data_IF_866693563826
#
_entry.id   IF_866693563826
#
_cell.length_a   1.000
_cell.length_b   1.000
_cell.length_c   1.000
_cell.angle_alpha   90.00
_cell.angle_beta   90.00
_cell.angle_gamma   90.00
#
_symmetry.space_group_name_H-M   'P 1'
#
loop_
_entity.id
_entity.type
_entity.pdbx_description
1 polymer ?
#
# COMPACT_ATOMS: atom_id res chain seq x y z
N UNK A 1 38.56 -8.02 5.61
CA UNK A 1 37.50 -6.81 6.34
C UNK A 1 36.17 -7.31 5.96
N UNK A 2 35.17 -7.43 6.88
CA UNK A 2 33.77 -8.22 6.83
C UNK A 2 33.05 -6.87 6.57
N UNK A 3 32.47 -6.66 5.05
CA UNK A 3 31.55 -5.48 4.70
C UNK A 3 30.31 -5.47 5.91
N UNK A 4 30.27 -4.15 6.39
CA UNK A 4 29.05 -4.09 7.66
C UNK A 4 27.85 -4.65 6.32
N UNK A 5 27.08 -5.47 7.34
CA UNK A 5 25.45 -6.15 7.06
C UNK A 5 24.72 -4.90 6.30
N UNK A 6 24.78 -3.26 6.96
CA UNK A 6 23.75 -2.40 6.42
C UNK A 6 24.73 -1.97 4.84
N UNK A 7 25.80 -1.88 4.77
CA UNK A 7 26.47 -1.44 3.61
C UNK A 7 25.62 -2.18 2.75
N UNK A 8 26.01 -3.64 2.92
CA UNK A 8 25.26 -4.50 1.64
C UNK A 8 23.69 -4.54 1.68
N UNK A 9 23.31 -4.32 2.83
CA UNK A 9 21.88 -4.12 2.46
C UNK A 9 21.50 -2.89 1.22
N UNK A 10 22.41 -1.51 1.80
CA UNK A 10 21.71 -0.32 0.90
C UNK A 10 22.55 -0.53 -0.19
N UNK A 11 23.21 -1.73 -0.76
CA UNK A 11 23.80 -1.60 -2.30
C UNK A 11 22.69 -2.30 -3.07
N UNK A 12 22.03 -3.68 -2.12
CA UNK A 12 20.71 -4.19 -2.38
C UNK A 12 19.61 -3.49 -3.01
N UNK A 13 18.95 -2.08 -2.38
CA UNK A 13 17.86 -1.63 -2.03
C UNK A 13 18.43 -0.46 -3.25
N UNK A 14 19.83 0.13 -3.53
CA UNK A 14 20.14 0.71 -4.92
C UNK A 14 20.01 -0.35 -6.15
N UNK A 15 20.23 -0.99 -5.92
CA UNK A 15 19.59 -1.81 -7.21
C UNK A 15 18.68 -2.22 -7.86
N UNK A 16 17.95 -2.30 -6.44
CA UNK A 16 16.13 -2.23 -6.57
C UNK A 16 15.76 -1.34 -6.79
N UNK A 17 15.80 0.36 -6.71
CA UNK A 17 15.41 1.01 -6.88
C UNK A 17 16.33 1.31 -8.73
N UNK A 18 17.44 1.29 -8.73
CA UNK A 18 17.92 1.45 -10.09
C UNK A 18 17.08 0.20 -11.09
N UNK A 19 17.05 -0.84 -11.02
CA UNK A 19 16.08 -1.52 -12.14
C UNK A 19 15.06 -0.88 -12.00
N UNK A 20 13.90 -0.84 -10.92
CA UNK A 20 12.94 0.13 -11.16
C UNK A 20 12.39 1.31 -11.94
N UNK A 21 13.29 1.71 -11.75
CA UNK A 21 14.03 3.27 -12.26
C UNK A 21 13.88 3.12 -14.04
N UNK A 22 14.82 2.47 -14.36
CA UNK A 22 14.79 1.96 -15.62
C UNK A 22 13.70 1.10 -16.27
N UNK A 23 12.81 0.97 -15.76
CA UNK A 23 11.27 0.17 -16.26
C UNK A 23 10.33 1.11 -15.97
N UNK A 24 10.20 2.16 -14.71
CA UNK A 24 9.33 3.09 -14.79
C UNK A 24 9.96 4.37 -16.13
N UNK A 25 11.46 4.13 -16.14
CA UNK A 25 11.56 5.51 -17.43
C UNK A 25 11.14 5.19 -18.80
N UNK A 26 11.19 3.82 -19.17
CA UNK A 26 11.00 3.12 -20.32
C UNK A 26 9.42 3.71 -20.52
N UNK A 27 8.02 3.00 -18.98
CA UNK A 27 7.12 3.74 -19.08
C UNK A 27 6.20 4.81 -19.35
N UNK A 28 7.09 5.77 -18.63
CA UNK A 28 7.04 7.38 -18.74
C UNK A 28 7.31 7.97 -20.26
N UNK A 29 8.29 7.23 -20.53
CA UNK A 29 9.11 8.19 -21.80
C UNK A 29 7.95 7.88 -22.97
N UNK A 30 7.35 6.70 -22.74
CA UNK A 30 6.35 6.14 -23.81
C UNK A 30 4.74 7.08 -23.66
N UNK A 31 4.67 7.92 -22.41
CA UNK A 31 3.86 9.08 -22.06
C UNK A 31 4.26 10.37 -21.86
N UNK A 32 5.50 10.46 -22.68
CA UNK A 32 5.82 12.01 -22.47
C UNK A 32 6.13 12.34 -21.12
N UNK A 33 6.98 11.50 -20.19
CA UNK A 33 7.21 11.58 -18.89
C UNK A 33 5.84 12.16 -17.55
N UNK A 34 4.33 11.76 -18.22
CA UNK A 34 3.62 12.47 -17.50
C UNK A 34 3.18 10.93 -16.64
N UNK A 35 3.21 11.73 -15.56
CA UNK A 35 3.50 10.83 -13.76
C UNK A 35 1.50 9.95 -14.06
N UNK A 36 0.75 11.52 -14.47
CA UNK A 36 -0.81 10.63 -14.64
C UNK A 36 -1.17 9.30 -15.40
N UNK A 37 -0.47 9.14 -15.98
CA UNK A 37 -0.29 7.65 -16.87
C UNK A 37 -0.80 6.46 -15.72
N UNK A 38 0.53 6.40 -14.90
CA UNK A 38 0.34 5.32 -13.57
C UNK A 38 -1.27 5.32 -12.70
N UNK A 39 -1.57 6.46 -12.88
CA UNK A 39 -3.24 6.38 -12.53
C UNK A 39 -4.14 5.60 -12.89
N UNK A 40 -4.31 5.44 -14.01
CA UNK A 40 -5.23 4.83 -14.79
C UNK A 40 -6.60 5.03 -14.80
N UNK A 41 -6.60 6.34 -15.06
CA UNK A 41 -8.09 6.82 -15.04
C UNK A 41 -9.30 6.61 -15.60
N UNK A 42 -10.24 6.05 -15.74
CA UNK A 42 -11.55 5.42 -17.09
C UNK A 42 -12.81 6.71 -16.84
N UNK A 43 -13.11 6.26 -18.08
CA UNK A 43 -14.24 7.59 -18.31
C UNK A 43 -15.71 7.19 -17.44
N UNK A 44 -15.73 5.80 -17.13
CA UNK A 44 -16.51 5.35 -16.38
C UNK A 44 -17.20 5.70 -14.95
N UNK A 45 -16.02 6.03 -14.31
CA UNK A 45 -15.54 7.08 -12.55
C UNK A 45 -14.90 8.22 -12.98
N UNK A 46 -14.66 8.85 -14.23
CA UNK A 46 -14.05 10.21 -14.62
C UNK A 46 -14.63 11.03 -14.81
N UNK A 47 -15.07 12.21 -14.91
CA UNK A 47 -15.55 13.24 -15.38
C UNK A 47 -14.38 13.86 -16.08
N UNK A 48 -14.29 13.90 -17.63
CA UNK A 48 -13.03 14.57 -18.33
C UNK A 48 -13.32 15.56 -18.02
N UNK A 49 -14.15 16.42 -18.00
CA UNK A 49 -14.21 18.23 -18.35
C UNK A 49 -14.04 18.58 -16.83
N UNK A 50 -13.80 17.68 -15.53
CA UNK A 50 -13.42 17.83 -14.34
C UNK A 50 -11.99 17.13 -13.69
N UNK A 51 -11.51 16.57 -15.17
CA UNK A 51 -10.38 15.93 -14.55
C UNK A 51 -9.37 16.97 -14.65
N UNK A 52 -8.57 16.52 -13.79
CA UNK A 52 -6.79 17.14 -13.99
C UNK A 52 -6.20 17.02 -15.35
N UNK A 53 -5.83 18.35 -15.79
CA UNK A 53 -5.21 18.18 -17.32
C UNK A 53 -4.00 17.64 -17.62
N UNK A 54 -3.33 17.26 -16.74
CA UNK A 54 -2.23 15.65 -16.63
C UNK A 54 -2.97 14.70 -16.64
N UNK A 55 -3.54 13.99 -16.63
CA UNK A 55 -4.70 13.01 -16.27
C UNK A 55 -4.93 12.58 -17.23
N UNK A 56 -4.60 11.50 -18.01
CA UNK A 56 -5.19 10.47 -19.12
C UNK A 56 -6.09 9.99 -18.64
N UNK A 57 -7.64 9.86 -19.18
CA UNK A 57 -8.84 9.58 -19.19
C UNK A 57 -9.16 8.68 -20.37
N UNK A 58 -9.21 6.82 -20.06
CA UNK A 58 -9.42 6.11 -20.96
C UNK A 58 -10.75 6.18 -21.16
N UNK A 59 -10.86 5.37 -22.85
CA UNK A 59 -12.33 5.59 -22.72
C UNK A 59 -12.89 4.31 -23.25
N UNK A 60 -14.15 4.05 -23.05
CA UNK A 60 -15.07 3.05 -22.21
C UNK A 60 -14.50 2.06 -21.13
N UNK A 61 -13.89 2.49 -20.18
CA UNK A 61 -13.12 2.21 -19.43
C UNK A 61 -13.64 2.11 -18.14
N UNK A 62 -13.15 1.19 -17.37
CA UNK A 62 -13.00 1.27 -15.57
C UNK A 62 -12.39 2.12 -15.39
N UNK A 63 -10.97 1.94 -16.09
CA UNK A 63 -9.66 2.51 -15.47
C UNK A 63 -9.36 1.34 -14.66
N UNK A 64 -8.54 1.39 -13.75
CA UNK A 64 -7.71 0.97 -12.98
C UNK A 64 -8.04 1.32 -10.92
N UNK A 65 -7.50 0.26 -10.57
CA UNK A 65 -7.99 0.63 -8.57
C UNK A 65 -7.19 2.24 -8.59
N UNK A 66 -5.99 2.66 -9.05
CA UNK A 66 -5.00 3.30 -8.61
C UNK A 66 -5.92 5.23 -9.25
N UNK A 67 -6.68 5.21 -9.80
CA UNK A 67 -7.79 6.24 -9.62
C UNK A 67 -8.01 6.71 -8.69
N UNK A 68 -8.30 5.50 -8.12
CA UNK A 68 -9.63 6.02 -6.41
C UNK A 68 -8.22 6.11 -5.95
N UNK A 69 -7.46 5.70 -5.33
CA UNK A 69 -6.16 6.03 -4.48
C UNK A 69 -5.31 7.60 -4.65
N UNK A 70 -5.32 7.48 -6.16
CA UNK A 70 -4.98 9.14 -6.88
C UNK A 70 -6.18 9.84 -5.74
N UNK A 71 -7.62 10.37 -5.88
CA UNK A 71 -8.60 10.35 -5.94
C UNK A 71 -8.32 10.56 -4.32
N UNK A 72 -7.83 9.78 -3.27
CA UNK A 72 -7.75 10.13 -2.19
C UNK A 72 -6.43 10.89 -1.25
N UNK A 73 -5.83 10.57 -2.39
CA UNK A 73 -4.61 11.38 -2.38
C UNK A 73 -4.27 12.89 -2.59
N UNK A 74 -5.47 13.37 -3.07
CA UNK A 74 -6.04 14.39 -3.28
C UNK A 74 -7.21 15.27 -2.22
N UNK A 75 -7.74 14.22 -1.93
CA UNK A 75 -8.68 14.30 -0.38
C UNK A 75 -8.89 13.39 0.10
N UNK A 76 -8.44 12.88 1.26
CA UNK A 76 -8.47 11.35 1.83
C UNK A 76 -9.88 11.59 2.66
N UNK A 77 -10.77 13.02 3.17
CA UNK A 77 -11.82 12.77 4.09
C UNK A 77 -13.06 12.94 3.07
N UNK A 78 -12.89 12.95 1.82
CA UNK A 78 -14.11 12.98 0.71
C UNK A 78 -14.67 11.89 0.29
N UNK A 79 -15.26 11.07 0.80
CA UNK A 79 -15.36 9.75 0.23
C UNK A 79 -16.72 9.55 -0.47
N UNK A 80 -17.85 10.63 -0.71
CA UNK A 80 -18.71 10.65 -1.32
C UNK A 80 -18.76 11.66 -2.86
N UNK A 81 -18.23 12.89 -2.62
CA UNK A 81 -17.69 13.79 -3.63
C UNK A 81 -16.90 13.31 -4.76
N UNK A 82 -17.31 14.13 -5.79
CA UNK A 82 -16.23 14.01 -7.07
C UNK A 82 -14.80 14.94 -6.67
N UNK A 83 -13.90 14.37 -6.95
CA UNK A 83 -12.64 14.92 -6.71
C UNK A 83 -11.56 14.87 -7.61
N UNK A 84 -10.87 15.77 -8.49
CA UNK A 84 -10.06 15.87 -9.50
C UNK A 84 -10.48 15.10 -10.59
N UNK A 85 -11.68 15.09 -10.79
CA UNK A 85 -12.93 14.74 -12.26
C UNK A 85 -13.53 13.08 -11.82
N UNK A 86 -12.96 12.68 -10.78
CA UNK A 86 -13.19 11.12 -10.04
C UNK A 86 -14.14 10.69 -8.63
N UNK A 87 -14.98 9.76 -9.07
CA UNK A 87 -16.06 9.29 -8.19
C UNK A 87 -15.56 8.24 -7.56
N UNK A 88 -15.53 7.43 -6.07
CA UNK A 88 -14.92 6.24 -5.65
C UNK A 88 -16.37 5.19 -6.11
N UNK A 89 -15.64 4.05 -6.85
CA UNK A 89 -16.56 2.82 -7.16
C UNK A 89 -17.09 2.36 -5.83
N UNK A 90 -16.54 2.16 -5.15
CA UNK A 90 -16.95 1.31 -3.70
C UNK A 90 -16.29 1.79 -2.49
N UNK A 91 -16.56 2.96 -2.00
CA UNK A 91 -16.20 4.59 -1.05
C UNK A 91 -16.15 3.39 -0.06
N UNK A 92 -16.59 2.68 0.89
CA UNK A 92 -16.28 1.99 2.15
C UNK A 92 -14.92 0.59 1.75
N UNK A 93 -14.87 0.15 0.88
CA UNK A 93 -13.42 -0.76 0.50
C UNK A 93 -12.50 0.05 -0.31
N UNK A 94 -12.42 1.40 -0.72
CA UNK A 94 -11.52 2.55 -1.29
C UNK A 94 -10.79 3.20 0.07
N UNK A 95 -11.32 3.45 1.03
CA UNK A 95 -11.35 3.83 2.16
C UNK A 95 -11.31 3.05 3.61
N UNK A 96 -11.05 1.81 3.45
CA UNK A 96 -9.85 0.41 4.31
C UNK A 96 -8.92 0.55 4.13
N UNK A 97 -8.11 0.92 2.82
CA UNK A 97 -6.72 1.04 2.39
C UNK A 97 -6.20 3.06 2.64
N UNK A 98 -6.06 3.64 3.61
CA UNK A 98 -5.97 4.65 3.58
C UNK A 98 -4.54 4.46 3.54
N UNK A 99 -3.60 4.19 4.03
CA UNK A 99 -2.88 4.61 4.36
C UNK A 99 -1.88 5.41 3.10
N UNK A 100 -1.55 3.94 2.49
CA UNK A 100 -0.96 4.61 1.07
C UNK A 100 -1.20 6.52 0.33
N UNK A 101 -2.87 6.47 0.31
CA UNK A 101 -3.12 7.83 -0.51
C UNK A 101 -2.64 8.75 0.43
N UNK A 102 -2.71 8.38 2.15
CA UNK A 102 -2.61 9.18 3.05
C UNK A 102 -1.36 9.88 3.12
N UNK A 103 -0.33 8.99 3.16
CA UNK A 103 1.11 9.50 2.85
C UNK A 103 1.25 10.35 1.43
N UNK A 104 0.42 9.89 0.53
CA UNK A 104 0.55 11.20 -0.26
C UNK A 104 -0.11 12.47 -0.38
N UNK A 105 -1.01 12.44 0.08
CA UNK A 105 -1.73 13.44 0.88
C UNK A 105 -0.42 14.37 1.93
N UNK A 106 -0.01 13.94 2.86
CA UNK A 106 0.99 14.65 3.25
C UNK A 106 2.19 15.18 2.74
N UNK A 107 2.55 14.70 1.64
CA UNK A 107 3.51 14.90 0.88
C UNK A 107 2.70 15.63 -0.16
N UNK A 108 1.57 15.71 -0.74
CA UNK A 108 1.34 16.73 -1.86
C UNK A 108 0.11 17.85 -1.20
N UNK A 109 -0.55 17.43 -0.26
CA UNK A 109 -1.46 18.55 0.19
C UNK A 109 -2.62 19.06 -0.60
N UNK A 110 -3.03 18.00 -1.38
CA UNK A 110 -4.43 17.64 -1.84
C UNK A 110 -3.95 18.53 -3.04
N UNK A 111 -2.87 19.00 -3.72
CA UNK A 111 -2.36 19.56 -5.08
C UNK A 111 -2.31 17.77 -6.15
N UNK A 112 -3.43 17.94 -7.09
CA UNK A 112 -3.61 16.93 -7.94
C UNK A 112 -2.00 16.48 -8.61
N UNK A 113 -1.66 17.37 -9.21
CA UNK A 113 -0.22 16.71 -9.93
C UNK A 113 1.24 16.16 -8.65
N UNK A 114 0.80 16.84 -7.94
CA UNK A 114 1.68 16.58 -6.74
C UNK A 114 1.56 15.46 -5.93
N UNK A 115 -0.01 14.96 -5.87
CA UNK A 115 -0.26 13.82 -5.53
C UNK A 115 -0.15 12.78 -6.50
N UNK A 116 -0.46 12.37 -7.89
CA UNK A 116 0.30 11.65 -8.72
C UNK A 116 1.83 11.27 -8.68
N UNK A 117 2.41 12.21 -7.85
CA UNK A 117 3.82 12.36 -8.45
C UNK A 117 4.25 11.71 -6.87
N UNK A 118 4.30 11.98 -5.84
CA UNK A 118 4.06 10.98 -4.34
C UNK A 118 3.33 9.68 -4.30
N UNK A 119 2.69 9.76 -4.91
CA UNK A 119 1.99 8.12 -5.02
C UNK A 119 3.34 7.23 -5.91
N UNK A 120 3.61 7.32 -6.90
CA UNK A 120 4.13 7.23 -8.05
C UNK A 120 5.97 7.18 -6.81
N UNK A 121 6.24 8.31 -6.16
CA UNK A 121 7.77 8.15 -5.68
C UNK A 121 7.36 6.89 -4.39
N UNK A 122 6.20 7.04 -3.86
CA UNK A 122 6.25 6.06 -2.48
C UNK A 122 6.40 4.59 -2.66
N UNK A 123 5.28 4.40 -3.85
CA UNK A 123 5.95 3.21 -4.60
C UNK A 123 7.53 2.49 -5.03
N UNK A 124 7.49 3.52 -5.77
CA UNK A 124 9.26 3.09 -6.41
C UNK A 124 10.14 3.17 -5.09
N UNK A 125 10.32 4.06 -4.35
CA UNK A 125 11.70 4.44 -3.36
C UNK A 125 10.86 3.14 -2.02
N UNK A 126 9.47 2.36 -1.99
CA UNK A 126 9.30 1.22 -1.44
C UNK A 126 9.82 0.18 -1.51
N UNK A 127 10.04 -0.07 -3.03
CA UNK A 127 11.04 -0.93 -3.74
C UNK A 127 11.89 -1.21 -2.93
N UNK A 128 12.67 -0.06 -2.87
CA UNK A 128 14.18 0.25 -2.30
C UNK A 128 14.20 -0.67 -1.20
N UNK A 129 12.95 -0.01 0.28
CA UNK A 129 13.07 0.11 1.49
C UNK A 129 12.57 -1.98 1.26
N UNK A 130 12.10 -2.65 0.69
CA UNK A 130 11.27 -3.85 0.71
C UNK A 130 12.50 -4.69 0.55
N UNK A 131 13.69 -4.69 -0.75
CA UNK A 131 14.69 -4.94 -1.43
C UNK A 131 15.86 -4.84 0.74
N UNK A 132 15.95 -3.62 0.92
CA UNK A 132 16.91 -3.34 1.92
C UNK A 132 16.45 -4.03 3.30
N UNK A 133 15.31 -4.59 3.54
CA UNK A 133 14.85 -4.98 4.68
C UNK A 133 14.96 -6.77 4.46
N UNK A 134 14.38 -7.11 3.48
CA UNK A 134 14.47 -8.59 2.71
C UNK A 134 16.31 -8.38 2.86
N UNK A 135 16.97 -8.08 2.24
CA UNK A 135 18.38 -7.42 2.33
C UNK A 135 18.97 -7.88 3.90
N UNK A 136 18.51 -7.02 5.15
CA UNK A 136 18.50 -7.12 6.47
C UNK A 136 18.07 -8.92 6.74
N UNK A 137 17.60 -9.00 6.44
CA UNK A 137 16.52 -10.14 7.04
C UNK A 137 17.17 -11.97 6.28
N UNK A 138 17.68 -11.77 5.38
CA UNK A 138 18.68 -12.44 4.82
C UNK A 138 19.87 -12.52 4.88
N UNK A 139 20.21 -11.78 5.75
CA UNK A 139 21.97 -11.32 6.29
C UNK A 139 21.88 -12.15 8.17
N UNK A 140 20.79 -11.75 8.50
CA UNK A 140 20.18 -12.21 9.79
C UNK A 140 20.34 -13.63 9.58
N UNK A 141 19.72 -14.51 8.48
CA UNK A 141 19.88 -16.00 8.55
C UNK A 141 21.22 -16.56 7.62
N UNK A 142 22.28 -15.47 8.32
CA UNK A 142 23.68 -15.78 7.61
C UNK A 142 23.18 -16.60 5.51
N UNK A 143 22.59 -15.85 5.02
CA UNK A 143 22.47 -15.86 3.95
C UNK A 143 23.13 -14.79 2.90
N UNK A 144 23.25 -14.82 1.46
CA UNK A 144 23.93 -13.07 1.04
C UNK A 144 22.53 -12.70 1.52
N UNK A 145 23.02 -11.17 1.11
CA UNK A 145 22.02 -9.92 1.43
C UNK A 145 21.43 -9.99 -0.33
N UNK A 146 21.65 -9.74 -1.09
CA UNK A 146 21.33 -10.23 -2.56
C UNK A 146 20.05 -11.08 -2.74
N UNK A 147 19.97 -12.13 -1.62
CA UNK A 147 18.34 -12.52 -1.71
C UNK A 147 17.13 -11.49 -1.30
N UNK A 148 17.74 -10.06 -0.73
CA UNK A 148 16.64 -8.97 -0.07
C UNK A 148 16.41 -8.54 -1.94
N UNK A 149 16.48 -8.88 -2.91
CA UNK A 149 16.26 -8.65 -4.58
C UNK A 149 15.07 -9.98 -4.41
N UNK A 150 14.75 -10.87 -4.21
CA UNK A 150 13.75 -12.02 -4.25
C UNK A 150 12.66 -11.00 -3.92
N UNK A 151 12.63 -10.42 -2.72
CA UNK A 151 11.16 -10.09 -2.53
C UNK A 151 10.84 -9.23 -3.23
N UNK A 152 11.64 -8.15 -3.97
CA UNK A 152 11.22 -7.10 -4.61
C UNK A 152 10.94 -7.73 -6.48
N UNK A 153 11.59 -8.44 -7.03
CA UNK A 153 11.48 -8.93 -8.44
C UNK A 153 9.65 -10.10 -8.36
N UNK A 154 9.05 -10.17 -7.39
CA UNK A 154 7.42 -10.47 -7.31
C UNK A 154 6.95 -9.91 -8.26
N UNK A 155 6.76 -10.36 -9.79
CA UNK A 155 5.63 -9.30 -10.42
C UNK A 155 4.63 -8.82 -10.51
N UNK A 156 3.57 -9.56 -9.40
CA UNK A 156 2.68 -8.40 -8.44
C UNK A 156 2.95 -6.99 -8.45
N UNK A 157 4.60 -6.45 -7.76
CA UNK A 157 4.86 -5.49 -7.50
C UNK A 157 5.06 -4.37 -8.53
N UNK A 158 5.33 -5.19 -10.09
CA UNK A 158 5.46 -4.08 -10.85
C UNK A 158 3.91 -3.72 -11.66
N UNK A 159 3.20 -4.66 -11.66
CA UNK A 159 1.81 -4.58 -11.69
C UNK A 159 1.59 -3.01 -10.66
N UNK A 160 1.74 -3.36 -9.31
CA UNK A 160 1.12 -2.32 -8.11
C UNK A 160 2.14 -1.30 -8.29
N UNK A 161 3.08 -0.77 -8.90
CA UNK A 161 4.30 0.48 -9.57
C UNK A 161 3.63 1.11 -10.42
N UNK A 162 3.18 0.67 -11.78
CA UNK A 162 2.49 1.03 -13.09
C UNK A 162 1.04 1.26 -12.83
N UNK A 163 0.28 0.91 -11.90
CA UNK A 163 -1.27 1.03 -11.76
C UNK A 163 -1.18 2.23 -10.19
N UNK A 164 -0.34 2.32 -10.15
CA UNK A 164 -0.36 3.38 -8.21
C UNK A 164 -1.51 2.35 -7.09
N UNK A 165 -0.64 1.32 -6.89
CA UNK A 165 -1.78 0.13 -6.06
C UNK A 165 -0.80 0.57 -4.58
N UNK A 166 -1.81 -0.30 -3.66
CA UNK A 166 -1.31 -0.12 -2.34
C UNK A 166 -0.63 -1.53 -1.56
N UNK A 167 -0.21 -2.00 -2.25
CA UNK A 167 0.50 -3.34 -2.45
C UNK A 167 2.35 -3.11 -2.13
N UNK A 168 2.67 -2.28 -2.66
CA UNK A 168 4.22 -1.85 -2.59
C UNK A 168 4.19 -1.22 -0.82
N UNK A 169 3.60 -1.04 0.08
CA UNK A 169 2.90 0.15 0.93
C UNK A 169 2.55 -1.26 1.79
N UNK A 170 1.93 -2.09 1.94
CA UNK A 170 1.68 -3.16 2.21
C UNK A 170 3.19 -4.09 2.54
N UNK A 171 3.49 -4.13 1.57
CA UNK A 171 4.87 -5.06 1.63
C UNK A 171 5.70 -4.48 2.71
N UNK A 172 5.90 -3.10 2.34
CA UNK A 172 7.28 -2.44 3.40
C UNK A 172 6.83 -2.88 4.75
N UNK A 173 5.25 -2.20 5.27
CA UNK A 173 4.78 -2.89 6.38
C UNK A 173 5.48 -4.17 6.58
N UNK A 174 4.43 -5.71 6.07
CA UNK A 174 5.04 -6.88 6.25
C UNK A 174 6.25 -7.38 6.41
N UNK A 175 7.75 -6.63 5.40
CA UNK A 175 8.80 -6.91 5.43
C UNK A 175 9.02 -6.22 7.03
N UNK A 176 9.22 -5.56 7.38
CA UNK A 176 9.62 -4.78 8.60
C UNK A 176 8.87 -5.41 9.35
N UNK A 177 7.44 -5.67 9.80
CA UNK A 177 7.31 -6.45 10.81
C UNK A 177 7.95 -7.75 10.82
N UNK A 178 8.57 -8.03 10.16
CA UNK A 178 9.01 -9.26 10.00
C UNK A 178 10.58 -9.44 10.92
N UNK A 179 11.33 -8.46 9.85
CA UNK A 179 12.32 -8.18 10.74
C UNK A 179 12.12 -7.64 11.82
N UNK A 180 11.42 -6.98 12.87
CA UNK A 180 10.87 -6.28 13.77
C UNK A 180 10.08 -7.51 14.85
N UNK A 181 10.21 -8.75 14.29
CA UNK A 181 9.63 -9.91 15.12
C UNK A 181 11.06 -10.72 15.47
N UNK A 182 12.11 -10.56 14.30
CA UNK A 182 12.78 -11.40 14.63
C UNK A 182 14.00 -10.76 15.08
N UNK A 183 13.84 -9.44 15.28
CA UNK A 183 14.53 -8.16 16.47
C UNK A 183 13.78 -8.49 18.23
N UNK A 184 12.87 -8.97 18.23
CA UNK A 184 12.30 -9.09 19.38
C UNK A 184 10.72 -7.32 19.82
N UNK A 185 11.18 -6.86 18.74
CA UNK A 185 10.83 -5.27 18.84
C UNK A 185 9.22 -5.61 18.75
N UNK A 186 8.55 -5.99 19.82
CA UNK A 186 6.36 -5.69 20.08
C UNK A 186 6.33 -4.78 19.48
N UNK A 187 6.89 -3.47 19.91
CA UNK A 187 6.29 -2.35 19.55
C UNK A 187 6.52 -1.93 17.86
N UNK A 188 7.53 -2.02 17.37
CA UNK A 188 7.71 -1.55 15.84
C UNK A 188 7.08 -2.97 15.13
N UNK A 189 7.04 -3.80 15.69
CA UNK A 189 6.23 -5.06 14.92
C UNK A 189 4.50 -4.55 14.82
N UNK A 190 4.18 -4.37 15.55
CA UNK A 190 2.65 -4.22 15.91
C UNK A 190 2.60 -2.85 15.21
N UNK A 191 3.26 -1.56 15.41
CA UNK A 191 3.30 -0.36 14.70
C UNK A 191 3.31 -0.55 13.34
N UNK A 192 4.14 -1.32 12.84
CA UNK A 192 4.09 -1.72 11.26
C UNK A 192 3.04 -2.83 10.70
N UNK A 193 2.59 -3.88 11.50
CA UNK A 193 1.52 -4.76 10.68
C UNK A 193 -0.15 -4.06 11.03
N UNK A 194 -0.17 -2.76 12.40
CA UNK A 194 -1.22 -1.40 11.99
C UNK A 194 -1.33 -0.79 11.23
N UNK A 195 -0.20 -0.20 10.97
CA UNK A 195 0.38 0.75 9.10
C UNK A 195 -0.22 -0.89 8.08
N UNK A 196 0.23 -1.75 7.80
CA UNK A 196 0.24 -2.47 7.15
C UNK A 196 -0.97 -3.04 6.80
N UNK A 197 -1.87 -3.12 7.60
CA UNK A 197 -3.55 -3.33 7.93
C UNK A 197 -4.28 -2.05 7.26
N UNK A 198 -3.70 -0.81 7.57
CA UNK A 198 -4.39 0.42 7.17
C UNK A 198 -4.00 0.22 5.64
N UNK A 199 -2.83 -0.32 4.84
CA UNK A 199 -2.26 -0.17 3.55
C UNK A 199 -3.04 -1.52 2.65
N UNK A 200 -3.28 -2.54 3.27
CA UNK A 200 -4.50 -3.75 3.09
C UNK A 200 -5.06 -4.48 3.89
N UNK A 201 -6.31 -5.02 4.12
CA UNK A 201 -7.14 -5.83 4.77
C UNK A 201 -6.26 -6.83 4.62
N UNK A 202 -5.42 -7.54 3.71
CA UNK A 202 -4.79 -8.93 3.79
C UNK A 202 -3.61 -9.22 5.16
N UNK A 203 -3.33 -7.55 5.06
CA UNK A 203 -2.23 -7.58 6.43
C UNK A 203 -2.43 -7.93 7.71
N UNK A 204 -3.59 -8.00 7.88
CA UNK A 204 -4.97 -9.04 8.84
C UNK A 204 -4.78 -10.07 9.31
N UNK A 205 -4.41 -11.02 8.02
CA UNK A 205 -3.83 -12.27 8.57
C UNK A 205 -2.96 -12.43 9.54
N UNK A 206 -1.44 -11.29 8.96
CA UNK A 206 -0.18 -11.44 9.73
C UNK A 206 -0.73 -10.72 10.75
N UNK A 207 -0.90 -10.25 11.28
CA UNK A 207 -0.93 -9.41 12.69
C UNK A 207 -2.33 -10.36 13.88
N UNK A 208 -3.01 -11.30 13.00
CA UNK A 208 -3.68 -12.55 13.38
C UNK A 208 -2.98 -13.38 13.62
N UNK A 209 -1.89 -13.77 13.35
CA UNK A 209 -0.67 -14.99 13.18
C UNK A 209 -0.02 -14.43 14.38
N UNK A 210 0.76 -13.16 14.38
CA UNK A 210 1.42 -12.96 15.83
C UNK A 210 1.12 -12.57 16.87
N UNK A 211 -0.53 -12.25 16.67
CA UNK A 211 -1.40 -12.48 17.59
C UNK A 211 -1.82 -13.89 18.73
N UNK A 212 -1.68 -14.64 17.80
CA UNK A 212 -1.78 -16.10 18.10
C UNK A 212 -0.55 -16.55 18.74
N UNK A 213 0.87 -15.95 17.74
CA UNK A 213 2.17 -16.72 17.67
C UNK A 213 2.50 -16.40 19.40
N UNK A 214 2.07 -14.56 19.88
CA UNK A 214 2.31 -14.25 20.96
C UNK A 214 1.50 -15.29 22.61
N UNK A 215 -0.19 -15.32 22.21
CA UNK A 215 -0.84 -16.27 22.46
C UNK A 215 -0.16 -17.97 23.03
N UNK A 216 0.68 -18.36 22.15
CA UNK A 216 1.08 -19.66 22.16
C UNK A 216 2.52 -19.66 23.17
N UNK A 217 3.23 -18.55 22.51
CA UNK A 217 4.47 -18.67 23.41
C UNK A 217 4.68 -18.47 25.15
N UNK A 218 3.47 -18.02 25.42
CA UNK A 218 2.62 -17.83 26.37
C UNK A 218 4.18 -17.62 27.68
N UNK A 219 4.24 -16.19 27.73
CA UNK A 219 5.50 -15.31 28.40
C UNK A 219 5.37 -14.26 27.55
N UNK A 220 5.58 -13.03 29.04
CA UNK A 220 5.85 -11.72 29.01
C UNK A 220 4.98 -11.07 29.73
N UNK A 221 4.85 -10.02 30.38
CA UNK A 221 3.66 -9.09 30.62
C UNK A 221 2.65 -8.51 30.08
N UNK A 222 2.00 -7.94 30.41
CA UNK A 222 0.55 -7.40 29.94
C UNK A 222 0.84 -6.43 28.01
N UNK A 223 1.54 -5.73 28.43
CA UNK A 223 2.32 -5.15 27.55
C UNK A 223 2.24 -5.62 26.09
N UNK A 224 2.87 -6.81 26.25
CA UNK A 224 2.95 -7.79 25.25
C UNK A 224 1.94 -8.16 24.33
N UNK A 225 0.78 -8.67 24.79
CA UNK A 225 -0.51 -8.74 24.64
C UNK A 225 -1.45 -7.47 23.69
N UNK A 226 -1.08 -6.76 25.01
CA UNK A 226 -1.65 -5.21 23.82
C UNK A 226 -0.86 -4.80 22.74
N UNK A 227 0.46 -5.01 22.38
CA UNK A 227 0.92 -4.95 21.28
C UNK A 227 0.42 -5.68 19.99
N UNK A 228 0.19 -7.06 20.85
CA UNK A 228 0.21 -8.39 19.97
C UNK A 228 -1.70 -7.98 19.56
N UNK A 229 -2.88 -7.23 19.86
CA UNK A 229 -3.96 -6.79 19.93
C UNK A 229 -4.30 -5.62 19.06
N UNK A 230 -2.74 -4.26 19.15
CA UNK A 230 -2.93 -3.10 18.65
C UNK A 230 -3.12 -3.49 17.14
N UNK A 231 -2.71 -3.92 16.51
CA UNK A 231 -3.10 -3.94 14.37
C UNK A 231 -4.41 -4.07 14.36
N UNK A 232 -5.32 -5.37 14.96
CA UNK A 232 -6.75 -5.41 14.95
C UNK A 232 -7.45 -4.56 15.49
N UNK A 233 -7.34 -3.83 16.66
CA UNK A 233 -7.78 -2.82 17.00
C UNK A 233 -7.82 -1.47 16.28
N UNK A 234 -6.78 -0.85 15.88
CA UNK A 234 -6.79 -0.26 15.18
C UNK A 234 -7.31 -0.22 14.06
N UNK A 235 -7.52 -1.16 13.23
CA UNK A 235 -7.80 -1.85 12.08
C UNK A 235 -9.56 -1.71 12.19
N UNK A 236 -9.55 -2.29 12.82
CA UNK A 236 -11.61 -2.15 13.66
C UNK A 236 -12.00 -0.99 14.16
N UNK A 237 -11.28 -0.06 14.67
CA UNK A 237 -11.16 0.63 14.78
C UNK A 237 -11.32 2.24 13.48
N UNK A 238 -10.29 1.55 12.44
CA UNK A 238 -10.99 2.58 11.28
C UNK A 238 -12.09 1.84 10.49
N UNK A 239 -13.00 0.90 10.49
CA UNK A 239 -13.19 -0.02 9.84
C UNK A 239 -15.01 0.90 10.33
N UNK A 240 -15.05 1.36 12.04
CA UNK A 240 -16.03 1.85 12.87
C UNK A 240 -15.93 3.01 12.28
N UNK A 241 -15.02 3.69 11.77
CA UNK A 241 -14.98 5.37 11.50
C UNK A 241 -15.85 5.02 9.77
N UNK A 242 -15.39 4.59 9.26
CA UNK A 242 -15.45 4.29 7.70
C UNK A 242 -17.30 3.90 7.94
N UNK A 243 -17.97 3.28 8.52
CA UNK A 243 -19.39 2.62 8.76
C UNK A 243 -19.95 4.01 9.23
N UNK A 244 -19.33 4.45 10.16
CA UNK A 244 -19.97 5.88 11.00
C UNK A 244 -20.07 6.84 9.76
N UNK A 245 -19.27 6.81 9.16
CA UNK A 245 -19.18 8.45 8.10
C UNK A 245 -19.56 8.10 6.54
N UNK A 246 -19.58 7.43 6.49
CA UNK A 246 -20.52 6.59 5.01
C UNK A 246 -22.08 6.62 5.54
N UNK A 247 -23.01 7.22 5.16
CA UNK A 247 -24.05 7.10 4.63
C UNK A 247 -24.65 5.42 4.34
N UNK A 248 -25.73 5.37 5.64
CA UNK A 248 -26.00 3.76 5.76
C UNK A 248 -26.60 3.75 4.57
N UNK A 249 -26.45 2.63 3.77
CA UNK A 249 -27.07 2.21 2.60
C UNK A 249 -26.66 0.34 3.37
N UNK A 250 -28.19 0.36 4.70
CA UNK A 250 -28.52 -0.96 4.89
C UNK A 250 -28.81 -2.11 3.69
N UNK A 251 -28.56 -1.80 2.78
CA UNK A 251 -28.41 -2.63 1.63
C UNK A 251 -26.87 -3.13 1.21
N UNK A 252 -25.49 -2.86 1.78
CA UNK A 252 -24.10 -3.47 1.24
C UNK A 252 -23.96 -4.15 2.00
N UNK A 253 -24.71 -4.52 3.15
CA UNK A 253 -24.41 -6.11 3.89
C UNK A 253 -24.74 -7.35 2.38
N UNK A 254 -25.78 -6.86 1.52
CA UNK A 254 -26.24 -7.51 0.27
C UNK A 254 -24.85 -7.57 -0.84
N UNK A 255 -23.99 -6.20 -0.53
CA UNK A 255 -23.20 -6.13 -1.41
C UNK A 255 -21.87 -7.38 -1.32
N UNK A 256 -21.74 -6.82 0.17
CA UNK A 256 -20.77 -7.64 0.74
C UNK A 256 -21.06 -9.32 0.64
N UNK A 257 -22.19 -9.67 0.42
CA UNK A 257 -22.95 -10.94 -0.01
C UNK A 257 -22.59 -11.31 -1.32
N UNK A 258 -22.61 -10.60 -2.08
CA UNK A 258 -22.57 -10.44 -3.52
C UNK A 258 -21.46 -10.59 -4.09
N UNK A 259 -20.65 -10.37 -3.36
CA UNK A 259 -18.66 -10.13 -3.87
C UNK A 259 -18.16 -11.91 -3.98
N UNK A 260 -19.47 -12.36 -3.40
CA UNK A 260 -18.98 -13.86 -3.31
C UNK A 260 -19.78 -14.48 -4.60
N UNK A 261 -19.85 -13.79 -5.67
CA UNK A 261 -20.41 -14.60 -6.78
C UNK A 261 -19.38 -15.39 -7.45
N UNK A 262 -19.43 -16.58 -6.98
CA UNK A 262 -18.62 -17.15 -8.11
C UNK A 262 -17.53 -16.46 -9.80
N UNK A 263 -16.65 -16.57 -9.48
CA UNK A 263 -16.07 -15.92 -11.05
C UNK A 263 -16.79 -17.18 -12.01
N UNK A 264 -16.73 -16.82 -13.01
CA UNK A 264 -17.36 -16.95 -14.37
C UNK A 264 -18.68 -16.93 -14.58
N UNK A 265 -19.60 -15.81 -15.02
CA UNK A 265 -20.70 -16.12 -16.42
C UNK A 265 -19.86 -15.13 -17.33
#
# INVERSE_FOLDING_TARGET
MKSDPRYAASKVALTAVAAYALLLAGRLQRADWNPGVLVVAGDRFTDRSQAARFLPVLSNSPGYDGAFYFRLAVSPWNWTGRVAGIVLDAPAYRARRILYPFLAWMLARGDPFRSAVALLLINWLGLGVIAWLGARWAVGERLSAWWGLLFVFYAGYLMSLFRDLTEIVAGMCLMGALVAWRERSAVKQSGLLALGCLARETVVLAAGAAAIDTLIRRGGGMKRYFMALLPLVVFGAWQLVIVMHLPGNGSDTRLAALNFSAPFK
#
